data_IF_061207591151
#
_entry.id   IF_061207591151
#
_cell.length_a   1.000
_cell.length_b   1.000
_cell.length_c   1.000
_cell.angle_alpha   90.00
_cell.angle_beta   90.00
_cell.angle_gamma   90.00
#
_symmetry.space_group_name_H-M   'P 1'
#
loop_
_entity.id
_entity.type
_entity.pdbx_description
1 polymer ?
#
# COMPACT_ATOMS: atom_id res chain seq x y z
N UNK A 1 17.26 64.17 50.47
CA UNK A 1 17.55 63.27 49.02
C UNK A 1 17.77 61.56 49.61
N UNK A 2 16.70 60.66 48.78
CA UNK A 2 16.42 59.20 49.36
C UNK A 2 17.92 58.73 49.46
N UNK A 3 18.22 58.06 50.22
CA UNK A 3 19.54 57.54 50.63
C UNK A 3 19.70 56.62 49.86
N UNK A 4 20.78 56.30 49.04
CA UNK A 4 21.20 55.63 47.55
C UNK A 4 20.79 54.04 47.82
N UNK A 5 20.55 53.93 49.40
CA UNK A 5 19.81 52.59 49.45
C UNK A 5 18.78 52.10 49.20
N UNK A 6 17.65 53.18 48.61
CA UNK A 6 15.89 53.15 48.55
C UNK A 6 16.30 52.90 47.20
N UNK A 7 17.23 53.71 46.25
CA UNK A 7 17.40 53.76 44.60
C UNK A 7 17.94 52.08 44.39
N UNK A 8 18.43 51.30 45.15
CA UNK A 8 19.58 50.29 44.95
C UNK A 8 18.13 49.67 45.01
N UNK A 9 17.56 49.49 46.33
CA UNK A 9 16.48 48.61 46.64
C UNK A 9 15.38 48.43 45.69
N UNK A 10 15.12 50.27 44.91
CA UNK A 10 14.15 49.89 43.90
C UNK A 10 14.42 49.36 42.98
N UNK A 11 15.34 49.29 41.97
CA UNK A 11 16.04 48.35 41.18
C UNK A 11 16.19 47.25 41.27
N UNK A 12 16.40 46.54 42.28
CA UNK A 12 16.46 45.02 42.45
C UNK A 12 14.94 44.87 42.66
N UNK A 13 13.63 45.39 43.34
CA UNK A 13 12.86 44.85 43.25
C UNK A 13 11.73 44.82 42.09
N UNK A 14 12.23 45.00 40.73
CA UNK A 14 11.50 44.81 39.68
C UNK A 14 12.24 44.04 38.58
N UNK A 15 13.51 43.18 39.54
CA UNK A 15 13.82 41.68 38.58
C UNK A 15 13.90 40.82 39.61
N UNK A 16 13.88 40.04 38.85
CA UNK A 16 13.74 38.45 39.36
C UNK A 16 15.02 37.89 39.77
N UNK A 17 15.96 38.83 40.68
CA UNK A 17 17.26 38.31 41.31
C UNK A 17 17.48 38.64 43.07
N UNK A 18 18.04 37.71 43.58
CA UNK A 18 18.75 38.29 44.88
C UNK A 18 20.18 38.65 44.39
N UNK A 19 20.10 39.91 45.04
CA UNK A 19 21.36 40.91 45.22
C UNK A 19 21.84 40.79 46.44
N UNK A 20 23.18 40.27 47.01
CA UNK A 20 24.08 40.45 47.87
C UNK A 20 25.26 41.03 47.80
N UNK A 21 25.55 41.96 49.11
CA UNK A 21 26.88 42.77 48.98
C UNK A 21 27.35 42.65 50.69
N UNK A 22 28.63 41.65 50.30
CA UNK A 22 29.69 41.96 51.90
C UNK A 22 30.70 42.88 51.61
N UNK A 23 31.04 43.30 52.74
CA UNK A 23 32.48 44.01 52.94
C UNK A 23 33.81 42.56 52.67
N UNK A 24 34.88 43.58 53.35
CA UNK A 24 35.85 42.63 53.05
C UNK A 24 35.90 41.31 54.22
N UNK A 25 35.08 41.41 55.60
CA UNK A 25 35.14 40.97 56.50
C UNK A 25 34.20 39.66 56.64
N UNK A 26 33.39 39.69 55.20
CA UNK A 26 32.33 38.88 55.41
C UNK A 26 31.22 39.48 55.57
N UNK A 27 31.20 40.69 55.83
CA UNK A 27 29.52 41.51 57.20
C UNK A 27 28.74 41.56 55.63
N UNK A 28 27.22 41.26 55.99
CA UNK A 28 26.71 41.64 54.30
C UNK A 28 26.46 42.75 55.12
N UNK A 29 26.57 43.57 53.94
CA UNK A 29 26.09 44.98 53.51
C UNK A 29 24.96 45.79 53.00
N UNK A 30 24.33 44.57 52.02
CA UNK A 30 23.14 44.59 51.57
C UNK A 30 22.53 43.22 50.96
N UNK A 31 21.29 42.89 51.59
CA UNK A 31 20.74 41.80 51.23
C UNK A 31 19.06 42.16 50.46
N UNK A 32 18.96 42.33 48.87
CA UNK A 32 17.63 42.69 48.69
C UNK A 32 17.16 42.16 47.23
N UNK A 33 16.10 42.08 47.04
CA UNK A 33 15.81 41.50 45.50
C UNK A 33 14.71 39.86 45.66
N UNK A 34 13.72 40.41 44.41
CA UNK A 34 12.66 39.29 44.64
C UNK A 34 12.32 38.17 45.36
N UNK A 35 13.70 37.52 45.31
CA UNK A 35 14.38 36.24 45.21
C UNK A 35 14.85 35.75 46.31
N UNK A 36 15.29 36.85 46.97
CA UNK A 36 15.89 36.55 48.70
C UNK A 36 14.72 35.93 49.17
N UNK A 37 13.27 36.41 49.29
CA UNK A 37 12.31 36.07 50.49
C UNK A 37 12.53 34.11 49.57
N UNK A 38 12.77 34.13 48.56
CA UNK A 38 12.50 32.41 47.74
C UNK A 38 13.81 31.80 48.82
N UNK A 39 15.31 32.13 48.54
CA UNK A 39 16.26 31.65 49.79
C UNK A 39 16.00 31.57 51.18
N UNK A 40 15.09 31.62 51.60
CA UNK A 40 14.31 31.90 52.99
C UNK A 40 14.77 33.22 53.43
N UNK A 41 15.68 34.03 53.54
CA UNK A 41 15.69 35.55 53.96
C UNK A 41 14.14 36.24 53.48
N UNK A 42 13.45 37.45 54.75
CA UNK A 42 13.54 38.42 54.19
C UNK A 42 14.73 39.23 53.71
N UNK A 43 14.23 40.28 52.66
CA UNK A 43 14.95 41.50 52.32
C UNK A 43 15.20 42.08 53.49
N UNK A 44 16.85 42.21 53.92
CA UNK A 44 17.81 43.23 54.79
C UNK A 44 17.85 42.58 56.45
N UNK A 45 17.28 40.86 56.30
CA UNK A 45 17.25 40.40 57.53
C UNK A 45 18.32 40.03 58.31
N UNK A 46 19.20 39.76 56.91
CA UNK A 46 20.91 39.57 57.04
C UNK A 46 21.69 40.46 57.29
N UNK A 47 21.52 41.49 56.77
CA UNK A 47 22.15 42.71 57.12
C UNK A 47 23.15 42.93 58.67
N UNK A 48 24.44 43.24 58.25
CA UNK A 48 25.10 42.95 59.96
C UNK A 48 25.39 42.05 59.90
N UNK A 49 24.88 40.55 59.88
CA UNK A 49 25.50 39.34 60.27
C UNK A 49 26.61 38.75 59.13
N UNK A 50 27.86 37.88 59.34
CA UNK A 50 28.79 37.56 59.21
C UNK A 50 28.38 36.37 57.83
N UNK A 51 28.53 36.27 56.42
CA UNK A 51 28.22 35.52 55.48
C UNK A 51 28.97 34.22 55.75
N UNK A 52 30.34 34.28 56.18
CA UNK A 52 30.99 32.81 56.35
C UNK A 52 30.93 32.44 57.08
N UNK A 53 30.14 33.07 58.49
CA UNK A 53 29.62 32.21 59.62
C UNK A 53 28.47 31.33 59.38
N UNK A 54 27.15 31.99 58.59
CA UNK A 54 25.90 31.70 58.55
C UNK A 54 26.26 30.53 57.23
N UNK A 55 27.28 30.66 56.44
CA UNK A 55 27.21 29.19 55.05
C UNK A 55 28.25 28.35 55.89
N UNK A 56 28.69 28.28 57.16
CA UNK A 56 29.91 27.36 57.99
C UNK A 56 29.03 25.98 57.21
N UNK A 57 30.45 25.09 56.76
CA UNK A 57 29.85 23.44 56.09
C UNK A 57 29.95 23.71 54.46
N UNK A 58 29.30 25.43 53.82
CA UNK A 58 29.73 25.35 52.78
C UNK A 58 30.79 25.78 52.20
N UNK A 59 31.90 25.19 52.21
CA UNK A 59 33.10 25.77 51.89
C UNK A 59 33.26 26.24 50.31
N UNK A 60 32.32 25.91 48.97
CA UNK A 60 32.64 25.90 48.12
C UNK A 60 31.97 27.17 47.73
N UNK A 61 30.54 27.52 48.62
CA UNK A 61 30.26 29.31 48.37
C UNK A 61 31.02 29.76 48.87
N UNK A 62 31.62 29.38 49.99
CA UNK A 62 32.57 30.51 50.53
C UNK A 62 34.30 30.85 49.96
N UNK A 63 34.26 29.86 49.07
CA UNK A 63 35.60 30.02 48.29
C UNK A 63 35.02 30.92 47.17
N UNK A 64 33.99 30.94 46.84
CA UNK A 64 33.65 31.91 46.02
C UNK A 64 33.84 33.22 46.22
N UNK A 65 33.37 33.45 46.88
CA UNK A 65 33.39 34.77 47.76
C UNK A 65 35.05 35.82 48.01
N UNK A 66 35.78 34.42 48.76
CA UNK A 66 37.04 34.67 48.97
C UNK A 66 37.71 34.69 47.40
N UNK A 67 37.88 34.36 46.68
CA UNK A 67 38.44 35.06 45.37
C UNK A 67 37.74 36.10 44.26
N UNK A 68 36.31 36.37 44.81
CA UNK A 68 36.08 37.95 44.31
C UNK A 68 36.40 39.18 45.45
N UNK A 69 36.67 39.02 46.51
CA UNK A 69 37.93 39.58 47.06
C UNK A 69 39.21 39.73 47.00
N UNK A 70 39.92 38.40 46.86
CA UNK A 70 41.27 38.30 46.09
C UNK A 70 41.03 39.51 44.45
N UNK A 71 40.27 39.66 43.90
CA UNK A 71 39.77 40.71 42.92
C UNK A 71 39.33 39.92 41.26
N UNK A 72 38.94 38.33 41.67
CA UNK A 72 38.53 37.99 40.91
C UNK A 72 36.96 37.50 40.35
N UNK A 73 36.61 38.08 39.08
CA UNK A 73 35.30 37.61 39.33
C UNK A 73 34.90 36.20 39.00
N UNK A 74 33.99 35.97 39.20
CA UNK A 74 33.07 34.20 39.32
C UNK A 74 31.88 34.22 38.59
N UNK A 75 31.40 32.99 38.15
CA UNK A 75 30.68 32.54 37.55
C UNK A 75 29.81 31.12 37.52
N UNK A 76 28.65 30.96 38.20
CA UNK A 76 28.99 29.68 38.13
C UNK A 76 26.92 29.34 38.27
N UNK A 77 26.97 28.36 37.42
CA UNK A 77 25.29 27.66 37.69
C UNK A 77 25.52 26.45 38.99
N UNK A 78 24.03 26.34 39.36
CA UNK A 78 23.79 25.22 40.73
C UNK A 78 22.30 24.92 40.34
N UNK A 79 21.85 23.62 40.81
CA UNK A 79 20.84 23.15 41.09
C UNK A 79 21.00 23.22 42.77
N UNK A 80 19.30 23.97 43.11
CA UNK A 80 19.53 24.12 45.00
C UNK A 80 18.12 23.96 44.94
N UNK A 81 17.81 22.50 45.51
CA UNK A 81 16.62 22.31 45.68
C UNK A 81 15.26 22.06 44.61
N UNK A 82 16.01 21.80 43.35
CA UNK A 82 15.47 21.74 42.45
C UNK A 82 15.27 22.99 41.54
N UNK A 83 15.96 23.77 41.81
CA UNK A 83 15.59 25.38 41.17
C UNK A 83 17.31 25.45 40.65
N UNK A 84 17.21 25.69 39.64
CA UNK A 84 18.45 26.31 38.40
C UNK A 84 18.81 27.55 38.85
N UNK A 85 19.91 27.78 39.44
CA UNK A 85 20.28 29.37 39.40
C UNK A 85 21.68 29.77 38.75
N UNK A 86 22.04 30.93 38.64
CA UNK A 86 23.21 31.44 37.76
C UNK A 86 23.59 32.50 39.09
N UNK A 87 24.45 32.20 39.86
CA UNK A 87 24.91 33.49 40.61
C UNK A 87 26.02 34.23 39.82
N UNK A 88 26.54 35.36 39.84
CA UNK A 88 27.66 35.86 39.46
C UNK A 88 28.09 36.71 40.90
N UNK A 89 29.57 36.33 41.25
CA UNK A 89 29.97 37.29 42.16
C UNK A 89 31.11 38.24 41.41
N UNK A 90 31.13 39.23 42.17
CA UNK A 90 31.89 40.70 41.38
C UNK A 90 32.83 41.19 42.48
N UNK A 91 34.07 41.82 42.50
CA UNK A 91 34.45 42.50 43.75
C UNK A 91 33.97 43.97 43.65
N UNK A 92 33.85 44.69 44.96
CA UNK A 92 33.97 45.71 44.86
C UNK A 92 34.55 46.46 45.15
N UNK A 93 35.01 47.76 44.55
CA UNK A 93 36.06 48.74 44.44
C UNK A 93 35.50 50.10 45.24
N UNK A 94 35.79 51.05 45.98
CA UNK A 94 36.45 51.97 45.98
C UNK A 94 36.73 53.05 44.79
N UNK A 95 37.12 54.62 45.06
CA UNK A 95 37.28 55.59 44.30
C UNK A 95 39.20 55.26 43.77
N UNK A 96 39.57 54.32 44.54
CA UNK A 96 41.10 54.44 44.26
C UNK A 96 41.30 53.37 43.96
N UNK A 97 40.54 51.92 43.31
CA UNK A 97 40.52 51.06 42.84
C UNK A 97 40.84 50.19 43.80
N UNK A 98 40.71 50.11 45.38
CA UNK A 98 40.77 49.06 46.73
C UNK A 98 39.95 48.43 46.51
N UNK A 99 40.06 46.97 46.67
CA UNK A 99 38.95 46.42 46.45
C UNK A 99 38.11 46.16 48.30
N UNK A 100 36.91 46.35 48.18
CA UNK A 100 35.85 46.92 49.69
C UNK A 100 35.31 46.18 49.93
N UNK A 101 34.74 44.95 49.26
CA UNK A 101 34.20 44.30 49.34
C UNK A 101 33.62 43.01 48.42
N UNK A 102 32.81 42.38 48.18
CA UNK A 102 32.22 41.90 47.03
C UNK A 102 30.15 41.58 46.81
N UNK A 103 30.30 41.81 45.60
CA UNK A 103 28.75 41.70 45.46
C UNK A 103 28.22 40.52 44.89
N UNK A 104 27.36 39.79 45.27
CA UNK A 104 26.37 38.92 44.32
C UNK A 104 25.49 38.52 43.64
N UNK A 105 24.95 38.37 42.35
CA UNK A 105 23.72 38.57 42.01
C UNK A 105 23.07 37.19 41.68
N UNK A 106 22.24 36.37 42.05
CA UNK A 106 21.34 35.18 41.86
C UNK A 106 20.38 35.10 40.90
N UNK A 107 20.03 34.76 39.80
CA UNK A 107 19.53 34.79 38.84
C UNK A 107 18.67 33.13 38.92
N UNK A 108 16.98 33.50 38.93
CA UNK A 108 17.05 31.90 38.80
C UNK A 108 16.09 32.00 37.04
N UNK A 109 17.13 30.70 36.71
CA UNK A 109 16.51 30.18 35.59
C UNK A 109 15.85 28.41 35.14
N UNK A 110 15.19 28.61 36.68
CA UNK A 110 14.35 27.32 36.21
C UNK A 110 12.77 27.12 35.47
N UNK A 111 12.65 28.22 35.16
CA UNK A 111 11.15 28.63 34.58
C UNK A 111 11.74 28.37 32.78
N UNK A 112 13.04 29.40 32.33
CA UNK A 112 13.41 29.19 30.92
C UNK A 112 14.11 28.06 30.90
N UNK A 113 15.08 26.95 31.83
CA UNK A 113 15.42 25.94 31.40
C UNK A 113 14.29 24.91 31.35
N UNK A 114 13.23 24.89 31.99
CA UNK A 114 11.89 24.49 31.74
C UNK A 114 11.13 24.34 30.51
N UNK A 115 10.77 25.49 29.90
CA UNK A 115 10.40 26.05 29.02
C UNK A 115 11.36 25.76 27.93
N UNK A 116 12.28 25.38 27.85
CA UNK A 116 13.43 24.66 26.83
C UNK A 116 13.60 23.84 26.77
N UNK A 117 13.09 22.66 27.77
CA UNK A 117 13.71 21.47 27.65
C UNK A 117 12.03 20.99 27.47
N UNK A 118 10.89 21.80 27.64
CA UNK A 118 9.31 21.63 27.39
C UNK A 118 9.41 21.66 25.54
N UNK A 119 10.28 22.99 24.77
CA UNK A 119 10.14 22.96 23.93
C UNK A 119 10.99 21.53 23.13
N UNK A 120 12.24 21.64 23.56
CA UNK A 120 13.05 20.35 23.53
C UNK A 120 12.16 18.53 22.99
N UNK A 121 11.52 18.76 23.93
CA UNK A 121 11.01 17.13 24.32
C UNK A 121 9.77 17.34 23.00
N UNK A 122 9.03 18.06 23.14
CA UNK A 122 7.67 18.48 22.10
C UNK A 122 8.47 18.36 20.41
N UNK A 123 9.65 18.81 20.42
CA UNK A 123 10.48 18.74 18.87
C UNK A 123 10.94 17.60 18.85
N UNK A 124 11.39 16.88 19.84
CA UNK A 124 11.86 15.17 19.65
C UNK A 124 10.37 14.48 19.40
N UNK A 125 9.54 14.51 20.23
CA UNK A 125 8.41 14.16 19.84
C UNK A 125 7.68 14.27 18.15
N UNK A 126 7.68 15.28 18.20
CA UNK A 126 7.00 15.42 16.72
C UNK A 126 7.79 15.02 15.38
N UNK A 127 9.53 14.76 15.82
CA UNK A 127 10.47 14.41 15.09
C UNK A 127 10.21 12.42 14.90
N UNK A 128 9.70 12.01 16.19
CA UNK A 128 10.00 10.63 16.53
C UNK A 128 8.24 10.18 16.22
N UNK A 129 7.06 11.17 15.93
CA UNK A 129 6.10 10.73 15.27
C UNK A 129 6.15 11.12 13.69
N UNK A 130 6.80 11.74 13.62
CA UNK A 130 6.96 12.16 11.95
C UNK A 130 8.12 10.71 11.14
N UNK A 131 9.10 10.39 12.22
CA UNK A 131 9.75 8.88 12.03
C UNK A 131 9.06 7.66 12.05
N UNK A 132 7.51 7.31 12.96
CA UNK A 132 6.57 6.40 12.75
C UNK A 132 5.87 6.29 11.65
N UNK A 133 5.57 7.52 11.08
CA UNK A 133 4.80 7.47 9.61
C UNK A 133 5.64 6.68 8.63
N UNK A 134 7.18 6.75 8.67
CA UNK A 134 8.06 6.40 8.10
C UNK A 134 8.06 5.12 8.18
N UNK A 135 7.45 4.41 9.32
CA UNK A 135 7.59 2.66 9.20
C UNK A 135 6.00 1.85 8.55
N UNK A 136 5.57 2.95 7.99
CA UNK A 136 4.77 2.27 7.20
C UNK A 136 5.27 2.54 5.81
N UNK A 137 5.71 1.43 4.73
CA UNK A 137 6.04 1.31 3.52
C UNK A 137 5.42 1.97 2.58
N UNK A 138 4.74 2.59 3.24
CA UNK A 138 3.89 3.28 1.80
C UNK A 138 4.31 4.70 1.42
N UNK A 139 4.25 4.84 -0.08
CA UNK A 139 4.72 6.18 0.01
C UNK A 139 3.57 7.27 -0.12
N UNK A 140 4.69 8.46 0.48
CA UNK A 140 3.46 9.70 1.13
C UNK A 140 4.08 10.68 0.25
N UNK A 141 3.22 11.05 -0.16
CA UNK A 141 3.15 12.17 -1.07
C UNK A 141 2.59 13.44 -1.19
N UNK A 142 2.87 14.81 -0.87
CA UNK A 142 2.10 15.53 -0.70
C UNK A 142 2.18 16.81 -1.66
N UNK A 143 1.16 16.96 -2.47
CA UNK A 143 0.72 18.05 -3.65
C UNK A 143 -0.01 19.17 -3.53
N UNK A 144 0.20 20.52 -4.29
CA UNK A 144 -0.71 21.09 -4.56
C UNK A 144 -2.09 20.91 -5.27
N UNK A 145 -2.90 21.71 -5.59
CA UNK A 145 -4.24 21.44 -6.47
C UNK A 145 -3.65 21.40 -7.88
N UNK A 146 -2.41 22.23 -8.07
CA UNK A 146 -1.84 21.78 -9.87
C UNK A 146 -1.57 20.39 -10.34
N UNK A 147 -1.24 19.24 -8.78
CA UNK A 147 -0.14 18.39 -8.85
C UNK A 147 0.98 18.87 -8.46
N UNK A 148 1.57 19.72 -8.30
CA UNK A 148 3.15 19.81 -8.05
C UNK A 148 3.06 19.42 -6.88
N UNK A 149 4.23 18.14 -6.47
CA UNK A 149 4.79 17.51 -5.18
C UNK A 149 5.75 19.13 -4.57
N UNK A 150 5.05 18.68 -2.54
CA UNK A 150 5.30 19.86 -2.14
C UNK A 150 6.30 19.02 -0.92
N UNK A 151 5.62 17.67 -0.51
CA UNK A 151 6.47 16.97 0.43
C UNK A 151 6.49 15.40 -0.60
N UNK A 152 7.64 14.74 -0.39
CA UNK A 152 7.95 13.43 -0.45
C UNK A 152 8.80 12.83 0.56
N UNK A 153 8.56 11.49 1.04
CA UNK A 153 8.72 11.16 2.38
C UNK A 153 9.61 9.97 1.91
N UNK A 154 10.50 9.05 2.98
CA UNK A 154 11.62 8.17 2.12
C UNK A 154 10.44 6.87 1.43
N UNK A 155 9.75 6.56 1.85
CA UNK A 155 8.50 5.37 1.63
C UNK A 155 8.73 5.91 -0.26
N UNK A 156 8.38 6.52 -0.73
CA UNK A 156 8.41 7.47 -1.70
C UNK A 156 9.71 7.44 -3.03
N UNK A 157 11.04 7.68 -1.83
CA UNK A 157 12.10 7.46 -2.58
C UNK A 157 12.34 6.10 -2.50
N UNK A 158 12.46 4.97 -1.65
CA UNK A 158 12.37 3.74 -1.74
C UNK A 158 11.34 2.65 -2.61
N UNK A 159 10.18 3.95 -3.18
CA UNK A 159 9.09 3.37 -4.25
C UNK A 159 10.08 3.24 -5.47
N UNK A 160 9.86 4.97 -5.70
CA UNK A 160 10.44 5.59 -7.28
C UNK A 160 11.53 5.65 -7.48
N UNK A 161 12.12 5.74 -6.43
CA UNK A 161 13.64 6.05 -6.89
C UNK A 161 14.42 7.51 -7.22
N UNK A 162 13.22 8.16 -7.10
CA UNK A 162 13.38 9.75 -7.20
C UNK A 162 13.77 10.76 -5.56
N UNK A 163 15.16 10.81 -5.09
CA UNK A 163 15.07 11.72 -3.90
C UNK A 163 14.34 12.66 -3.79
N UNK A 164 13.68 13.55 -2.70
CA UNK A 164 13.00 14.24 -2.12
C UNK A 164 13.55 15.89 -2.78
N UNK A 165 14.66 15.78 -3.15
CA UNK A 165 14.84 16.77 -3.85
C UNK A 165 14.82 17.10 -5.35
N UNK A 166 14.89 15.90 -5.53
CA UNK A 166 14.86 15.69 -6.98
C UNK A 166 13.22 15.32 -7.52
N UNK A 167 12.26 15.05 -6.56
CA UNK A 167 11.02 15.09 -6.92
C UNK A 167 10.06 16.93 -6.62
N UNK A 168 10.35 17.37 -5.18
CA UNK A 168 9.70 18.55 -4.87
C UNK A 168 9.92 19.79 -6.38
N UNK A 169 8.40 20.18 -6.43
CA UNK A 169 8.63 20.98 -7.54
C UNK A 169 7.66 20.90 -8.76
N UNK A 170 8.09 19.23 -9.29
CA UNK A 170 7.38 18.64 -10.09
C UNK A 170 6.37 18.21 -10.37
N UNK A 171 5.48 18.26 -10.98
CA UNK A 171 4.01 17.34 -11.20
C UNK A 171 4.38 15.82 -10.93
N UNK A 172 3.19 15.57 -9.89
CA UNK A 172 3.47 14.14 -9.93
C UNK A 172 3.08 13.05 -10.78
N UNK A 173 2.08 13.14 -11.53
CA UNK A 173 1.52 12.71 -12.91
C UNK A 173 2.84 12.16 -13.66
N UNK A 174 3.33 13.74 -14.32
CA UNK A 174 4.31 13.27 -14.98
C UNK A 174 5.68 12.46 -14.55
N UNK A 175 6.56 12.76 -13.61
CA UNK A 175 7.46 12.64 -13.06
C UNK A 175 7.04 11.25 -12.66
N UNK A 176 6.07 10.20 -12.55
CA UNK A 176 5.95 8.98 -12.37
C UNK A 176 5.43 8.41 -13.29
N UNK A 177 5.11 9.27 -14.77
CA UNK A 177 4.48 8.46 -15.73
C UNK A 177 3.16 7.90 -15.48
N UNK A 178 2.39 8.36 -14.55
CA UNK A 178 1.17 7.67 -13.58
C UNK A 178 -0.23 7.53 -15.14
N UNK A 179 -0.55 6.16 -15.88
CA UNK A 179 -1.75 5.74 -16.01
C UNK A 179 -2.81 5.46 -15.18
N UNK A 180 -3.57 6.83 -15.07
CA UNK A 180 -4.99 6.69 -14.31
C UNK A 180 -5.78 5.82 -15.10
N UNK A 181 -6.76 5.11 -13.84
CA UNK A 181 -7.82 4.15 -14.54
C UNK A 181 -9.14 4.42 -14.73
N UNK A 182 -9.21 5.81 -14.55
CA UNK A 182 -9.93 6.91 -15.05
C UNK A 182 -9.79 8.18 -15.18
N UNK A 183 -10.35 9.23 -16.46
CA UNK A 183 -9.72 10.01 -16.79
C UNK A 183 -9.60 11.33 -15.69
N UNK A 184 -8.60 11.79 -15.29
CA UNK A 184 -8.14 13.20 -14.52
C UNK A 184 -9.10 13.78 -13.41
N UNK A 185 -10.31 14.33 -14.69
CA UNK A 185 -10.83 15.57 -13.94
C UNK A 185 -12.45 14.23 -13.67
N UNK A 186 -12.43 13.15 -13.43
CA UNK A 186 -13.42 12.51 -12.91
C UNK A 186 -12.60 12.19 -11.36
N UNK A 187 -11.57 12.02 -11.22
CA UNK A 187 -11.15 11.96 -10.03
C UNK A 187 -11.01 13.24 -9.02
N UNK A 188 -10.61 14.38 -9.72
CA UNK A 188 -10.80 15.56 -9.40
C UNK A 188 -12.11 15.78 -9.17
N UNK A 189 -13.27 15.97 -9.74
CA UNK A 189 -14.35 16.12 -8.94
C UNK A 189 -14.97 15.27 -7.75
N UNK A 190 -14.22 13.89 -7.74
CA UNK A 190 -14.84 13.03 -6.93
C UNK A 190 -14.15 13.29 -5.60
N UNK A 191 -12.67 13.67 -5.57
CA UNK A 191 -12.30 14.65 -4.37
C UNK A 191 -12.70 16.12 -3.94
N UNK A 192 -13.18 16.48 -4.76
CA UNK A 192 -13.94 17.87 -4.59
C UNK A 192 -14.97 17.68 -3.68
N UNK A 193 -15.73 16.54 -4.25
CA UNK A 193 -16.99 16.17 -3.54
C UNK A 193 -16.62 15.34 -1.89
N UNK A 194 -16.34 14.04 -2.50
CA UNK A 194 -16.17 13.18 -1.42
C UNK A 194 -14.59 13.67 0.04
N UNK A 195 -13.70 14.67 -0.82
CA UNK A 195 -12.76 14.83 0.01
C UNK A 195 -11.54 13.49 -0.09
N UNK A 196 -11.90 12.45 -1.06
CA UNK A 196 -11.53 11.12 -0.79
C UNK A 196 -11.43 10.58 -1.68
N UNK A 197 -10.36 9.71 -3.11
CA UNK A 197 -10.74 9.42 -3.83
C UNK A 197 -9.45 7.85 -3.69
N UNK A 198 -9.96 6.32 -4.26
CA UNK A 198 -9.03 5.39 -3.87
C UNK A 198 -9.13 4.64 -5.35
N UNK A 199 -8.24 3.39 -5.81
CA UNK A 199 -7.84 3.11 -6.89
C UNK A 199 -6.18 2.38 -7.28
N UNK A 200 -5.98 1.68 -8.13
CA UNK A 200 -5.03 1.69 -8.40
C UNK A 200 -4.44 2.01 -10.08
N UNK A 201 -3.04 2.73 -9.72
CA UNK A 201 -2.84 3.15 -10.70
C UNK A 201 -1.36 2.45 -11.15
N UNK A 202 -1.22 2.59 -12.56
CA UNK A 202 0.15 2.32 -13.20
C UNK A 202 1.09 3.35 -13.15
N UNK A 203 3.00 3.06 -12.63
CA UNK A 203 3.39 4.16 -12.28
C UNK A 203 4.89 4.01 -12.73
N UNK A 204 6.03 4.51 -12.82
CA UNK A 204 7.39 4.15 -13.28
C UNK A 204 7.70 4.92 -12.11
N UNK A 205 8.85 3.78 -11.88
CA UNK A 205 10.17 4.59 -10.74
C UNK A 205 11.24 5.30 -11.94
N UNK A 206 11.93 5.50 -11.55
CA UNK A 206 13.42 6.21 -11.85
C UNK A 206 14.13 5.79 -12.76
N UNK A 207 14.56 4.12 -12.07
CA UNK A 207 14.76 3.19 -13.39
C UNK A 207 13.95 2.45 -14.40
N UNK A 208 12.66 2.95 -14.45
CA UNK A 208 11.15 2.58 -15.95
C UNK A 208 10.99 1.36 -15.20
N UNK A 209 11.19 0.69 -14.24
CA UNK A 209 10.39 -0.39 -13.20
C UNK A 209 8.81 0.20 -13.44
N UNK A 210 8.19 -0.95 -13.77
CA UNK A 210 6.72 -0.88 -13.79
C UNK A 210 6.19 -0.90 -12.09
N UNK A 211 5.36 0.21 -10.97
CA UNK A 211 4.96 0.12 -10.31
C UNK A 211 3.50 0.06 -10.50
N UNK A 212 2.60 -0.87 -10.09
CA UNK A 212 1.49 -0.88 -9.76
C UNK A 212 1.71 -0.63 -7.93
N UNK A 213 0.55 0.90 -7.81
CA UNK A 213 0.42 0.99 -6.46
C UNK A 213 -0.87 1.28 -6.11
N UNK A 214 -1.29 0.85 -5.27
CA UNK A 214 -2.64 1.01 -4.61
C UNK A 214 -2.58 2.40 -4.02
N UNK A 215 -3.65 3.37 -4.64
CA UNK A 215 -3.59 4.80 -4.36
C UNK A 215 -4.23 5.08 -3.74
N UNK A 216 -4.34 5.93 -2.59
CA UNK A 216 -5.56 6.53 -1.75
C UNK A 216 -4.60 7.82 -1.52
N UNK A 217 -6.58 9.42 -2.31
CA UNK A 217 -5.76 10.72 -2.22
C UNK A 217 -6.94 11.22 -1.56
N UNK A 218 -6.44 12.44 -0.15
CA UNK A 218 -7.02 12.50 0.61
C UNK A 218 -6.92 14.30 0.65
N UNK A 219 -8.02 14.81 0.42
CA UNK A 219 -8.05 16.52 0.16
C UNK A 219 -8.13 16.94 1.09
N UNK A 220 -6.97 17.77 1.56
CA UNK A 220 -6.60 18.75 2.62
C UNK A 220 -7.21 20.27 2.24
N UNK A 221 -7.96 20.45 3.20
CA UNK A 221 -8.47 21.95 3.12
C UNK A 221 -7.22 22.98 4.52
N UNK A 222 -7.57 24.40 4.09
CA UNK A 222 -6.70 25.11 4.78
C UNK A 222 -7.30 25.66 5.97
N UNK A 223 -6.62 26.58 6.75
CA UNK A 223 -8.00 26.71 7.73
C UNK A 223 -9.19 27.86 7.35
N UNK A 224 -8.97 28.36 6.43
CA UNK A 224 -9.96 29.06 5.80
C UNK A 224 -11.03 28.42 4.86
N UNK A 225 -11.16 26.79 4.50
CA UNK A 225 -11.93 26.36 4.49
C UNK A 225 -11.92 25.58 3.03
N UNK A 226 -10.85 26.12 2.21
CA UNK A 226 -10.60 25.66 0.57
C UNK A 226 -9.85 25.00 0.92
N UNK A 227 -10.11 24.03 -0.36
CA UNK A 227 -8.52 22.93 -0.83
C UNK A 227 -7.47 23.43 -0.71
N UNK A 228 -6.50 23.00 -0.27
CA UNK A 228 -5.37 23.32 0.22
C UNK A 228 -4.17 22.51 -0.82
N UNK A 229 -4.38 20.92 -0.16
CA UNK A 229 -3.52 20.12 -0.86
C UNK A 229 -3.79 18.92 -0.97
N UNK A 230 -3.20 18.27 -1.69
CA UNK A 230 -3.40 16.48 -2.02
C UNK A 230 -2.88 15.47 -1.19
N UNK A 231 -2.99 15.08 -0.16
CA UNK A 231 -2.14 13.71 0.49
C UNK A 231 -2.53 12.44 -0.70
N UNK A 232 -1.26 11.81 -1.34
CA UNK A 232 -1.41 10.51 -2.17
C UNK A 232 -0.25 9.83 -1.09
N UNK A 233 -1.25 8.59 -0.59
CA UNK A 233 -0.52 7.18 0.26
C UNK A 233 -0.67 6.27 -1.21
N UNK A 234 0.21 5.66 -1.62
CA UNK A 234 0.20 4.76 -2.54
C UNK A 234 1.12 3.21 -1.50
N UNK A 235 0.43 1.86 -1.78
CA UNK A 235 0.99 1.28 -1.69
C UNK A 235 1.56 0.27 -2.34
N UNK A 236 2.86 -0.12 -2.84
CA UNK A 236 3.35 -0.95 -3.67
C UNK A 236 2.44 -2.40 -3.92
N UNK A 237 1.08 -2.89 -4.94
CA UNK A 237 1.01 -4.26 -4.63
C UNK A 237 1.47 -4.85 -6.24
N UNK A 238 2.58 -4.19 -7.03
CA UNK A 238 3.02 -5.07 -8.26
C UNK A 238 3.34 -6.51 -8.09
N UNK A 239 4.11 -7.17 -7.14
CA UNK A 239 4.25 -8.47 -6.78
C UNK A 239 2.51 -9.11 -6.79
N UNK A 240 2.11 -8.56 -5.79
CA UNK A 240 0.70 -8.81 -5.43
C UNK A 240 0.03 -8.96 -7.18
N UNK A 241 -0.31 -8.01 -7.93
CA UNK A 241 -1.22 -8.59 -9.10
C UNK A 241 -0.18 -9.09 -10.36
N UNK A 242 1.04 -9.00 -10.12
CA UNK A 242 1.70 -10.30 -11.23
C UNK A 242 1.64 -11.83 -10.54
N UNK A 243 1.46 -11.81 -9.36
CA UNK A 243 1.21 -13.31 -8.95
C UNK A 243 -0.53 -13.85 -8.85
N UNK A 244 -1.47 -12.60 -8.98
CA UNK A 244 -3.06 -12.93 -9.27
C UNK A 244 -2.96 -13.23 -10.66
N UNK A 245 -2.48 -12.13 -12.11
CA UNK A 245 -2.58 -12.33 -13.05
C UNK A 245 -2.23 -13.93 -13.91
N UNK A 246 -1.08 -14.12 -13.14
CA UNK A 246 -0.38 -15.36 -13.59
C UNK A 246 -0.77 -16.49 -13.23
N UNK A 247 -1.46 -16.78 -11.85
CA UNK A 247 -2.62 -17.44 -11.32
C UNK A 247 -3.95 -17.35 -12.13
N UNK A 248 -4.45 -16.21 -12.85
CA UNK A 248 -5.32 -16.07 -13.31
C UNK A 248 -5.42 -16.55 -14.86
N UNK A 249 -4.40 -16.59 -15.46
CA UNK A 249 -3.91 -17.12 -16.67
C UNK A 249 -3.55 -18.74 -17.08
N UNK A 250 -2.62 -19.20 -15.68
CA UNK A 250 -2.77 -20.82 -15.71
C UNK A 250 -4.18 -21.37 -15.39
N UNK A 251 -5.64 -20.99 -14.33
CA UNK A 251 -6.76 -21.46 -14.87
C UNK A 251 -7.17 -21.32 -16.01
N UNK A 252 -6.91 -20.08 -16.53
CA UNK A 252 -7.43 -20.00 -18.06
C UNK A 252 -7.02 -21.52 -18.93
N UNK A 253 -5.80 -21.15 -19.00
CA UNK A 253 -5.04 -22.68 -19.35
C UNK A 253 -5.75 -23.66 -19.41
N UNK A 254 -5.30 -24.56 -18.13
CA UNK A 254 -6.11 -25.33 -17.91
C UNK A 254 -7.58 -26.19 -18.24
N UNK A 255 -8.42 -24.85 -18.19
CA UNK A 255 -9.85 -25.03 -18.33
C UNK A 255 -9.83 -25.44 -19.93
N UNK A 256 -8.66 -24.08 -20.87
CA UNK A 256 -8.85 -24.35 -22.12
C UNK A 256 -8.26 -25.91 -22.19
N UNK A 257 -7.45 -26.28 -21.91
CA UNK A 257 -7.16 -27.90 -22.24
C UNK A 257 -8.30 -28.66 -21.73
N UNK A 258 -8.72 -28.64 -20.78
CA UNK A 258 -9.94 -29.78 -20.17
C UNK A 258 -11.35 -29.42 -21.60
N UNK A 259 -11.66 -28.19 -21.64
CA UNK A 259 -12.04 -27.91 -22.74
C UNK A 259 -11.89 -28.92 -24.58
N UNK A 260 -10.50 -28.63 -24.95
CA UNK A 260 -9.86 -29.28 -25.66
C UNK A 260 -10.13 -30.99 -25.65
N UNK A 261 -9.59 -31.66 -24.35
CA UNK A 261 -9.63 -32.52 -24.07
C UNK A 261 -10.87 -33.42 -24.24
N UNK A 262 -12.09 -32.68 -24.01
CA UNK A 262 -13.20 -32.71 -23.60
C UNK A 262 -14.15 -33.30 -25.39
N UNK A 263 -13.39 -32.04 -26.33
CA UNK A 263 -13.77 -32.11 -27.37
C UNK A 263 -13.46 -33.04 -28.89
N UNK A 264 -11.72 -33.66 -28.35
CA UNK A 264 -11.24 -34.64 -28.69
C UNK A 264 -11.76 -35.92 -29.01
N UNK A 265 -12.69 -36.00 -27.20
CA UNK A 265 -13.30 -37.68 -26.85
C UNK A 265 -14.93 -37.46 -27.27
N UNK A 266 -15.45 -36.34 -28.20
CA UNK A 266 -16.60 -36.48 -27.69
C UNK A 266 -17.55 -36.92 -28.90
N UNK A 267 -16.49 -37.22 -29.98
CA UNK A 267 -16.84 -37.96 -31.73
C UNK A 267 -16.08 -38.45 -32.53
N UNK A 268 -15.18 -39.40 -31.69
CA UNK A 268 -14.34 -40.45 -32.11
C UNK A 268 -14.38 -41.10 -33.69
N UNK A 269 -13.75 -41.21 -34.46
CA UNK A 269 -14.33 -41.72 -35.75
C UNK A 269 -13.00 -43.02 -35.61
N UNK A 270 -13.67 -44.52 -35.01
CA UNK A 270 -12.69 -45.86 -34.83
C UNK A 270 -12.60 -47.06 -35.79
N UNK A 271 -11.78 -46.70 -36.37
CA UNK A 271 -11.16 -47.93 -37.59
C UNK A 271 -11.34 -49.40 -37.01
N UNK A 272 -12.57 -50.25 -37.17
CA UNK A 272 -12.61 -51.81 -36.81
C UNK A 272 -11.79 -52.04 -38.07
N UNK A 273 -11.69 -52.05 -39.11
CA UNK A 273 -10.68 -52.73 -39.76
C UNK A 273 -10.24 -51.66 -41.32
N UNK A 274 -9.33 -51.95 -42.29
CA UNK A 274 -9.44 -51.22 -43.24
C UNK A 274 -10.00 -50.09 -44.45
N UNK A 275 -11.50 -51.00 -44.03
CA UNK A 275 -12.68 -50.41 -44.50
C UNK A 275 -14.06 -50.18 -43.95
N UNK A 276 -13.86 -50.45 -42.49
CA UNK A 276 -14.86 -50.93 -42.10
C UNK A 276 -14.56 -49.99 -40.76
N UNK A 277 -15.80 -48.45 -40.44
CA UNK A 277 -15.35 -46.86 -39.83
C UNK A 277 -16.29 -47.56 -38.43
N UNK A 278 -16.63 -47.04 -37.46
CA UNK A 278 -17.15 -46.73 -36.18
C UNK A 278 -17.60 -45.62 -36.08
N UNK A 279 -18.65 -44.59 -35.94
CA UNK A 279 -18.56 -43.27 -35.04
C UNK A 279 -20.17 -43.48 -33.96
N UNK A 280 -19.26 -43.18 -32.81
CA UNK A 280 -20.44 -43.65 -31.41
C UNK A 280 -20.64 -41.91 -31.28
N UNK A 281 -22.04 -42.06 -31.13
CA UNK A 281 -22.36 -40.49 -30.60
C UNK A 281 -23.29 -40.87 -29.25
N UNK A 282 -22.06 -40.08 -28.31
CA UNK A 282 -22.75 -40.24 -27.51
C UNK A 282 -23.04 -38.46 -26.49
N UNK A 283 -23.98 -38.90 -26.00
CA UNK A 283 -24.51 -37.61 -25.55
C UNK A 283 -25.37 -36.83 -26.14
N UNK A 284 -25.34 -35.40 -25.40
CA UNK A 284 -26.58 -34.34 -26.03
C UNK A 284 -25.91 -33.73 -27.22
N UNK A 285 -26.62 -33.75 -28.28
CA UNK A 285 -26.31 -33.51 -30.01
C UNK A 285 -26.25 -31.62 -30.10
N UNK A 286 -25.49 -30.92 -30.29
CA UNK A 286 -25.57 -29.36 -30.24
C UNK A 286 -25.06 -29.12 -31.89
N UNK A 287 -25.17 -28.05 -32.59
CA UNK A 287 -24.80 -27.74 -33.80
C UNK A 287 -23.63 -27.40 -34.22
N UNK A 288 -22.72 -27.45 -32.79
CA UNK A 288 -21.09 -27.29 -33.03
C UNK A 288 -20.37 -28.97 -33.33
N UNK A 289 -21.05 -29.31 -32.34
CA UNK A 289 -21.24 -31.37 -32.57
C UNK A 289 -21.72 -31.67 -33.68
N UNK A 290 -22.58 -31.46 -34.24
CA UNK A 290 -23.20 -31.80 -35.75
C UNK A 290 -22.53 -31.48 -36.84
N UNK A 291 -21.76 -30.05 -36.77
CA UNK A 291 -20.77 -29.91 -38.06
C UNK A 291 -19.56 -30.80 -37.66
N UNK A 292 -19.17 -31.00 -36.29
CA UNK A 292 -17.69 -31.87 -36.09
C UNK A 292 -17.93 -33.60 -36.63
N UNK A 293 -19.40 -33.72 -36.51
CA UNK A 293 -19.75 -35.61 -36.99
C UNK A 293 -19.64 -35.43 -38.12
N UNK A 294 -19.84 -34.31 -39.33
CA UNK A 294 -19.83 -34.38 -40.91
C UNK A 294 -18.81 -34.40 -40.96
N UNK A 295 -17.85 -33.39 -40.65
CA UNK A 295 -16.39 -32.88 -41.13
C UNK A 295 -15.16 -34.09 -40.87
N UNK A 296 -15.55 -34.73 -39.56
CA UNK A 296 -14.59 -35.76 -38.91
C UNK A 296 -15.14 -37.18 -40.10
N UNK A 297 -16.44 -37.18 -40.17
CA UNK A 297 -17.19 -38.81 -40.99
C UNK A 297 -16.44 -38.77 -42.09
N UNK A 298 -16.66 -37.20 -43.20
CA UNK A 298 -15.96 -37.47 -44.44
C UNK A 298 -14.25 -37.26 -44.56
N UNK A 299 -13.80 -36.90 -43.31
CA UNK A 299 -12.69 -36.86 -43.24
C UNK A 299 -11.87 -38.08 -43.25
N UNK A 300 -12.63 -39.07 -42.76
CA UNK A 300 -11.84 -40.07 -42.15
C UNK A 300 -12.40 -41.36 -43.41
N UNK A 301 -13.52 -41.59 -43.91
CA UNK A 301 -13.46 -42.38 -45.21
C UNK A 301 -12.78 -41.76 -46.13
N UNK A 302 -12.31 -40.96 -46.76
CA UNK A 302 -11.98 -40.43 -47.49
C UNK A 302 -10.22 -40.89 -47.07
N UNK A 303 -9.82 -40.85 -45.81
CA UNK A 303 -8.57 -40.89 -45.27
C UNK A 303 -8.37 -42.69 -45.26
N UNK A 304 -9.16 -43.52 -44.93
CA UNK A 304 -9.27 -44.56 -44.73
C UNK A 304 -9.91 -45.88 -45.95
N UNK A 305 -10.56 -44.60 -46.75
CA UNK A 305 -10.88 -44.96 -47.91
C UNK A 305 -12.04 -46.22 -48.01
N UNK A 306 -12.83 -45.83 -46.37
CA UNK A 306 -13.66 -46.53 -46.00
C UNK A 306 -15.01 -47.53 -47.04
N UNK A 307 -15.25 -48.31 -47.54
CA UNK A 307 -16.61 -48.56 -47.46
C UNK A 307 -18.24 -49.09 -47.01
N UNK A 308 -17.53 -49.33 -45.77
CA UNK A 308 -18.74 -48.83 -44.44
C UNK A 308 -18.38 -47.99 -43.44
N UNK A 309 -19.71 -46.94 -42.96
CA UNK A 309 -19.33 -46.16 -41.81
C UNK A 309 -20.78 -46.68 -41.05
N UNK A 310 -20.26 -47.27 -39.99
CA UNK A 310 -21.25 -47.76 -38.88
C UNK A 310 -21.42 -46.31 -37.66
N UNK A 311 -22.68 -45.80 -37.79
CA UNK A 311 -23.28 -44.26 -36.81
C UNK A 311 -23.61 -44.89 -35.62
N UNK A 312 -23.32 -45.29 -34.18
CA UNK A 312 -24.27 -45.91 -33.37
C UNK A 312 -24.40 -45.03 -32.43
N UNK A 313 -25.91 -44.81 -32.65
CA UNK A 313 -26.83 -43.71 -31.64
C UNK A 313 -27.17 -44.07 -30.52
N UNK A 314 -26.17 -44.59 -29.84
CA UNK A 314 -27.23 -46.37 -28.82
C UNK A 314 -26.96 -45.09 -27.49
N UNK A 315 -25.79 -44.24 -27.43
CA UNK A 315 -25.55 -42.81 -26.65
C UNK A 315 -26.63 -41.57 -26.50
N UNK A 316 -27.28 -41.45 -27.21
CA UNK A 316 -28.22 -40.22 -27.42
C UNK A 316 -29.28 -40.81 -26.88
N UNK A 317 -29.94 -39.65 -25.47
CA UNK A 317 -31.18 -39.50 -24.51
C UNK A 317 -32.13 -39.60 -24.99
N UNK A 318 -32.09 -38.71 -26.63
CA UNK A 318 -33.38 -38.18 -27.28
C UNK A 318 -33.13 -37.99 -28.45
N UNK A 319 -33.16 -38.61 -29.49
CA UNK A 319 -33.34 -37.83 -31.05
C UNK A 319 -34.26 -36.98 -31.14
N UNK A 320 -34.21 -35.79 -31.57
CA UNK A 320 -35.52 -34.45 -32.17
C UNK A 320 -35.31 -34.60 -33.86
N UNK A 321 -35.97 -33.73 -34.36
CA UNK A 321 -35.70 -33.37 -35.42
C UNK A 321 -34.39 -33.15 -36.18
N UNK A 322 -33.97 -32.21 -35.00
CA UNK A 322 -32.58 -31.51 -35.62
C UNK A 322 -31.33 -32.44 -35.68
N UNK A 323 -31.44 -33.06 -34.69
CA UNK A 323 -30.40 -34.62 -34.61
C UNK A 323 -30.54 -35.43 -35.95
N UNK A 324 -31.79 -35.93 -35.76
CA UNK A 324 -32.40 -36.80 -37.23
C UNK A 324 -32.09 -35.84 -38.25
N UNK A 325 -32.47 -34.43 -38.79
CA UNK A 325 -31.55 -34.10 -39.93
C UNK A 325 -29.82 -34.07 -39.97
N UNK A 326 -28.86 -33.91 -39.09
CA UNK A 326 -27.92 -34.30 -38.59
C UNK A 326 -27.48 -35.77 -39.44
N UNK A 327 -28.34 -36.83 -38.71
CA UNK A 327 -27.63 -38.06 -39.68
C UNK A 327 -28.08 -38.05 -40.99
N UNK A 328 -28.90 -37.70 -41.06
CA UNK A 328 -29.02 -37.88 -42.54
C UNK A 328 -28.37 -37.24 -43.67
N UNK A 329 -27.94 -36.06 -43.24
CA UNK A 329 -27.09 -34.87 -43.73
C UNK A 329 -25.80 -36.01 -43.67
N UNK A 330 -25.35 -36.13 -42.79
CA UNK A 330 -23.98 -37.09 -43.04
C UNK A 330 -24.01 -38.56 -43.87
N UNK A 331 -25.14 -39.20 -43.59
CA UNK A 331 -25.76 -40.48 -44.54
C UNK A 331 -25.67 -40.69 -45.87
N UNK A 332 -26.22 -39.27 -46.12
CA UNK A 332 -26.26 -38.50 -47.28
C UNK A 332 -25.08 -38.37 -47.92
N UNK A 333 -24.23 -37.75 -47.34
CA UNK A 333 -22.71 -36.57 -47.75
C UNK A 333 -21.62 -38.34 -48.00
N UNK A 334 -21.82 -39.22 -46.96
CA UNK A 334 -21.24 -40.49 -46.96
C UNK A 334 -21.29 -40.83 -48.26
N UNK A 335 -22.58 -41.39 -48.78
CA UNK A 335 -23.16 -41.89 -49.66
C UNK A 335 -22.03 -41.45 -50.77
N UNK A 336 -22.55 -40.12 -51.01
CA UNK A 336 -21.76 -39.32 -52.47
C UNK A 336 -20.31 -39.73 -52.33
N UNK A 337 -19.46 -40.17 -51.11
CA UNK A 337 -17.90 -40.58 -50.92
C UNK A 337 -17.95 -42.19 -51.76
N UNK A 338 -18.95 -42.60 -51.69
CA UNK A 338 -19.06 -44.29 -52.07
C UNK A 338 -19.36 -44.83 -51.06
N UNK A 339 -19.55 -44.65 -49.93
CA UNK A 339 -19.41 -45.35 -48.59
C UNK A 339 -20.48 -45.76 -48.34
N UNK A 340 -20.99 -47.03 -47.62
CA UNK A 340 -22.45 -47.65 -47.73
C UNK A 340 -22.62 -47.01 -45.96
N UNK A 341 -23.56 -46.53 -45.22
CA UNK A 341 -23.86 -46.16 -44.19
C UNK A 341 -24.97 -47.06 -42.67
N UNK A 342 -24.15 -47.67 -42.12
CA UNK A 342 -25.27 -48.70 -40.96
C UNK A 342 -25.49 -47.54 -39.72
N UNK A 343 -26.75 -47.56 -40.02
CA UNK A 343 -26.81 -46.89 -38.68
C UNK A 343 -27.18 -48.11 -37.14
N UNK A 344 -26.79 -47.99 -36.18
CA UNK A 344 -27.15 -48.92 -34.83
C UNK A 344 -27.81 -48.18 -33.73
N UNK A 345 -28.21 -49.06 -33.36
CA UNK A 345 -28.91 -47.97 -31.71
C UNK A 345 -29.67 -47.63 -31.59
N UNK A 346 -31.10 -48.00 -32.62
CA UNK A 346 -32.65 -47.42 -32.72
C UNK A 346 -32.74 -48.05 -32.17
N UNK A 347 -33.61 -47.62 -31.05
CA UNK A 347 -34.59 -48.33 -29.64
C UNK A 347 -35.97 -47.50 -30.53
N UNK A 348 -36.86 -48.51 -29.71
CA UNK A 348 -38.54 -48.00 -29.96
C UNK A 348 -38.72 -46.71 -30.16
N UNK A 349 -38.38 -45.62 -29.21
CA UNK A 349 -38.43 -44.20 -28.95
C UNK A 349 -37.95 -43.66 -29.89
N UNK A 350 -36.55 -43.79 -30.86
CA UNK A 350 -35.82 -43.36 -31.90
C UNK A 350 -37.00 -43.41 -33.38
N UNK A 351 -37.36 -45.10 -33.40
CA UNK A 351 -37.57 -45.41 -34.26
C UNK A 351 -39.00 -44.03 -34.63
N UNK A 352 -39.80 -44.31 -33.30
CA UNK A 352 -41.54 -43.60 -33.74
C UNK A 352 -40.93 -41.99 -33.75
N UNK A 353 -39.73 -41.46 -33.42
CA UNK A 353 -39.72 -39.94 -33.92
C UNK A 353 -39.11 -39.91 -35.13
N UNK A 354 -38.69 -41.10 -36.02
CA UNK A 354 -38.09 -40.77 -37.21
C UNK A 354 -39.63 -40.80 -37.48
N UNK A 355 -40.60 -41.68 -37.36
CA UNK A 355 -41.95 -41.71 -38.54
C UNK A 355 -42.72 -40.23 -38.50
N UNK A 356 -42.50 -40.16 -37.35
CA UNK A 356 -43.52 -38.77 -37.00
C UNK A 356 -42.81 -38.21 -37.59
N UNK A 357 -41.60 -37.92 -37.95
CA UNK A 357 -40.74 -36.44 -38.44
C UNK A 357 -40.91 -36.75 -40.10
N UNK A 358 -41.60 -37.85 -40.74
CA UNK A 358 -41.41 -38.17 -41.96
C UNK A 358 -39.76 -38.05 -42.67
N UNK A 359 -39.31 -38.99 -42.08
CA UNK A 359 -38.16 -39.28 -42.66
C UNK A 359 -37.83 -40.69 -43.62
N UNK A 360 -37.84 -40.03 -44.84
CA UNK A 360 -36.61 -41.15 -45.90
C UNK A 360 -35.62 -42.08 -45.54
N UNK A 361 -35.86 -43.36 -44.85
CA UNK A 361 -34.39 -44.33 -44.45
C UNK A 361 -34.05 -45.91 -45.46
N UNK A 362 -35.24 -45.36 -46.80
CA UNK A 362 -34.77 -45.95 -47.78
C UNK A 362 -33.16 -46.33 -47.91
N UNK A 363 -32.39 -45.89 -48.11
CA UNK A 363 -31.15 -45.76 -48.51
C UNK A 363 -30.06 -45.98 -47.40
N UNK A 364 -30.55 -46.03 -46.39
CA UNK A 364 -29.72 -45.95 -44.93
C UNK A 364 -30.15 -47.32 -44.19
N UNK A 365 -29.13 -48.86 -44.39
CA UNK A 365 -28.75 -49.79 -43.68
C UNK A 365 -29.37 -49.60 -41.48
N UNK A 366 -30.34 -49.97 -41.61
CA UNK A 366 -30.64 -50.10 -39.93
C UNK A 366 -30.30 -51.42 -39.42
N UNK A 367 -29.77 -51.00 -38.42
CA UNK A 367 -29.21 -52.36 -37.18
C UNK A 367 -29.47 -52.11 -35.67
N UNK A 368 -29.89 -53.23 -35.04
CA UNK A 368 -30.78 -53.18 -33.63
C UNK A 368 -29.37 -52.86 -32.94
N UNK A 369 -28.29 -53.63 -33.12
CA UNK A 369 -26.77 -52.99 -31.72
C UNK A 369 -25.55 -53.10 -32.93
N UNK A 370 -24.45 -52.28 -32.59
CA UNK A 370 -23.39 -52.26 -32.60
C UNK A 370 -22.66 -53.55 -33.56
N UNK A 371 -22.96 -54.77 -32.61
CA UNK A 371 -22.45 -55.93 -33.35
C UNK A 371 -23.03 -56.30 -34.41
N UNK A 372 -24.00 -56.37 -34.49
CA UNK A 372 -25.13 -56.57 -35.55
C UNK A 372 -25.08 -55.74 -37.44
N UNK A 373 -24.40 -54.58 -36.88
CA UNK A 373 -23.63 -53.46 -37.60
C UNK A 373 -22.18 -53.67 -37.91
N UNK A 374 -21.70 -54.46 -37.43
CA UNK A 374 -20.60 -54.69 -37.28
C UNK A 374 -20.21 -55.99 -38.61
N UNK A 375 -21.25 -56.90 -38.25
CA UNK A 375 -21.41 -58.09 -38.77
C UNK A 375 -22.24 -58.25 -40.51
N UNK A 376 -23.08 -57.08 -40.45
CA UNK A 376 -23.64 -56.89 -41.32
C UNK A 376 -22.22 -56.25 -42.34
N UNK A 377 -21.33 -55.00 -41.94
CA UNK A 377 -20.34 -54.93 -43.10
C UNK A 377 -19.62 -55.78 -43.28
N UNK A 378 -19.24 -56.69 -42.42
CA UNK A 378 -18.47 -57.81 -42.64
C UNK A 378 -18.57 -58.74 -43.61
N UNK A 379 -19.96 -58.87 -43.24
CA UNK A 379 -20.85 -60.34 -44.58
C UNK A 379 -20.66 -59.43 -46.00
N UNK A 380 -21.07 -57.89 -46.14
CA UNK A 380 -20.93 -57.60 -47.32
C UNK A 380 -19.44 -57.48 -48.15
N UNK A 381 -18.38 -57.14 -47.69
CA UNK A 381 -17.19 -57.37 -47.65
C UNK A 381 -17.12 -58.67 -48.25
N UNK A 382 -17.50 -59.71 -47.75
CA UNK A 382 -17.01 -61.05 -48.29
C UNK A 382 -17.73 -61.61 -49.72
N UNK A 383 -18.79 -60.92 -49.66
CA UNK A 383 -19.24 -61.10 -51.10
C UNK A 383 -18.70 -60.05 -52.18
N UNK A 384 -18.26 -59.05 -52.08
CA UNK A 384 -17.94 -58.12 -52.61
C UNK A 384 -16.04 -58.34 -53.10
N UNK A 385 -15.08 -59.34 -53.06
CA UNK A 385 -14.25 -59.76 -52.94
C UNK A 385 -14.27 -61.46 -53.69
#
# INVERSE_FOLDING_TARGET
MPELKDIIRAAFNDIEVAAWAIDTEGTVLMSEGAHVSRLGFQPGQIVGFNLFQMYAGKEDAIALFRRALAGESCEFEADQDGRYTRTRIRPLRDGDGAIVGAVAITEDLTEERQTQAQIAEQTASLREQAELLDLTHDAIIVRDLDGVITSWNRGAERLYGHSADQARGKVAVDLLASALPVAPAAIERELRTKEFWEGEIRQASADGREVIAASRWILRRGDDGRPAAVLQIDTDITARRRAQEAEARRKEELIRAQAAAIEELSTPLIPITDQILVMPLIGAMDSMRAKHVIDNLLAGISEVQGEFVIIDITGLPVVDTAVASVLLKAAKAVRLLGAEVVLTGMNSSVAQTLVNIDVDLTDIVTRGTLQSGIQYALGRRKLST
#
